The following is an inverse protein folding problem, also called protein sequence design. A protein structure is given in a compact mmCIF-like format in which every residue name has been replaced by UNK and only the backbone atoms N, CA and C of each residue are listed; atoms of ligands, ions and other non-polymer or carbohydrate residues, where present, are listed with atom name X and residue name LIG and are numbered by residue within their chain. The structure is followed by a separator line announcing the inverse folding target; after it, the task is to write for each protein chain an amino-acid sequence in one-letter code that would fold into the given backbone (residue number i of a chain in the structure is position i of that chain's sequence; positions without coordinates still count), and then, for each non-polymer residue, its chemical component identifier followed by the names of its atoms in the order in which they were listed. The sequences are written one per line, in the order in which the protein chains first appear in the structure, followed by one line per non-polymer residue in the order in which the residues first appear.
data_IF_326300137859
#
_entry.id   IF_326300137859
#
_cell.length_a   1.000
_cell.length_b   1.000
_cell.length_c   1.000
_cell.angle_alpha   90.00
_cell.angle_beta   90.00
_cell.angle_gamma   90.00
#
_symmetry.space_group_name_H-M   'P 1'
#
loop_
_entity.id
_entity.type
_entity.pdbx_description
1 polymer ?
#
# COMPACT_ATOMS: atom_id res chain seq x y z
N UNK A 1 62.51 43.56 -29.54
CA UNK A 1 60.61 44.21 -29.75
C UNK A 1 59.88 42.94 -30.70
N UNK A 2 60.46 41.86 -31.34
CA UNK A 2 59.90 40.84 -31.77
C UNK A 2 59.29 40.14 -30.86
N UNK A 3 60.23 39.43 -30.05
CA UNK A 3 59.45 38.44 -28.98
C UNK A 3 59.00 38.52 -27.58
N UNK A 4 58.62 39.87 -26.74
CA UNK A 4 57.09 40.53 -26.34
C UNK A 4 56.31 40.53 -26.88
N UNK A 5 55.86 40.47 -28.31
CA UNK A 5 54.22 40.27 -29.28
C UNK A 5 53.91 39.05 -29.32
N UNK A 6 54.68 38.10 -29.09
CA UNK A 6 54.46 36.85 -29.71
C UNK A 6 53.89 36.43 -28.07
N UNK A 7 54.28 36.51 -27.13
CA UNK A 7 54.21 35.56 -25.41
C UNK A 7 52.91 36.18 -25.34
N UNK A 8 52.42 37.65 -25.05
CA UNK A 8 51.24 38.17 -24.88
C UNK A 8 49.98 37.80 -25.87
N UNK A 9 50.23 37.24 -27.43
CA UNK A 9 49.03 36.99 -28.09
C UNK A 9 48.75 35.12 -27.31
N UNK A 10 49.67 34.14 -27.52
CA UNK A 10 49.54 33.06 -26.67
C UNK A 10 48.67 33.06 -24.95
N UNK A 11 49.26 34.44 -24.54
CA UNK A 11 49.11 34.32 -23.04
C UNK A 11 46.92 34.70 -23.13
N UNK A 12 46.68 35.31 -24.22
CA UNK A 12 45.14 35.24 -24.32
C UNK A 12 44.59 33.90 -25.11
N UNK A 13 45.07 32.95 -25.34
CA UNK A 13 44.98 31.58 -26.10
C UNK A 13 44.64 30.58 -24.85
N UNK A 14 45.66 30.44 -23.34
CA UNK A 14 45.47 29.37 -22.27
C UNK A 14 44.90 30.59 -20.92
N UNK A 15 44.12 31.37 -20.89
CA UNK A 15 42.97 31.24 -20.36
C UNK A 15 41.92 30.03 -20.42
N UNK A 16 41.71 29.03 -19.54
CA UNK A 16 40.77 28.85 -18.91
C UNK A 16 39.27 29.53 -19.86
N UNK A 17 38.47 29.18 -20.86
CA UNK A 17 37.30 29.77 -21.31
C UNK A 17 36.55 29.02 -20.03
N UNK A 18 36.77 29.80 -18.69
CA UNK A 18 35.97 29.45 -17.69
C UNK A 18 34.81 30.95 -18.43
N UNK A 19 33.86 30.75 -19.14
CA UNK A 19 32.96 30.59 -19.53
C UNK A 19 31.87 30.26 -18.40
N UNK A 20 31.74 30.68 -17.35
CA UNK A 20 30.86 30.69 -16.68
C UNK A 20 29.65 30.48 -17.49
N UNK A 21 28.55 30.24 -18.16
CA UNK A 21 27.15 30.40 -18.67
C UNK A 21 26.76 31.28 -17.81
N UNK A 22 26.96 32.73 -18.37
CA UNK A 22 26.08 33.37 -18.92
C UNK A 22 24.97 32.83 -19.62
N UNK A 23 24.47 31.68 -19.27
CA UNK A 23 23.30 30.53 -19.85
C UNK A 23 22.39 32.27 -18.54
N UNK A 24 21.62 32.45 -19.64
CA UNK A 24 19.95 33.48 -19.52
C UNK A 24 19.40 31.98 -20.12
N UNK A 25 19.38 31.17 -19.28
CA UNK A 25 18.76 29.36 -19.40
C UNK A 25 17.21 30.51 -19.34
N UNK A 26 17.57 29.84 -21.48
CA UNK A 26 15.88 29.84 -21.75
C UNK A 26 15.30 28.64 -21.15
N UNK A 27 14.40 29.22 -19.92
CA UNK A 27 13.95 28.20 -19.49
C UNK A 27 12.74 27.54 -20.54
N UNK A 28 13.53 26.45 -21.35
CA UNK A 28 12.32 25.52 -21.68
C UNK A 28 11.22 25.87 -21.43
N UNK A 29 9.77 25.92 -22.16
CA UNK A 29 8.53 25.94 -21.25
C UNK A 29 7.97 24.39 -21.18
N UNK A 30 8.52 24.22 -19.88
CA UNK A 30 8.06 22.95 -19.37
C UNK A 30 6.86 22.67 -19.60
N UNK A 31 6.36 21.91 -20.15
CA UNK A 31 4.61 21.19 -21.15
C UNK A 31 3.67 20.93 -19.82
N UNK A 32 2.45 21.20 -19.86
CA UNK A 32 2.24 20.87 -18.28
C UNK A 32 1.60 19.54 -17.69
N UNK A 33 1.54 18.55 -18.90
CA UNK A 33 1.06 17.33 -19.50
C UNK A 33 2.35 16.80 -18.54
N UNK A 34 3.66 16.81 -19.06
CA UNK A 34 4.81 16.33 -18.79
C UNK A 34 5.08 16.54 -17.00
N UNK A 35 5.07 17.91 -16.65
CA UNK A 35 5.19 18.65 -15.16
C UNK A 35 4.04 17.81 -14.53
N UNK A 36 2.89 17.43 -14.86
CA UNK A 36 2.07 17.05 -14.23
C UNK A 36 2.41 15.78 -13.44
N UNK A 37 2.60 14.91 -15.11
CA UNK A 37 3.24 13.35 -14.80
C UNK A 37 4.36 13.20 -14.26
N UNK A 38 5.45 14.22 -14.04
CA UNK A 38 6.91 14.11 -12.64
C UNK A 38 6.13 14.59 -11.26
N UNK A 39 5.49 15.36 -11.28
CA UNK A 39 4.83 15.90 -9.89
C UNK A 39 4.03 14.12 -9.36
N UNK A 40 3.35 13.57 -10.19
CA UNK A 40 2.57 12.07 -9.36
C UNK A 40 4.27 11.28 -9.19
N UNK A 41 5.37 11.05 -10.27
CA UNK A 41 6.15 10.23 -10.15
C UNK A 41 6.68 10.71 -8.49
N UNK A 42 7.16 12.01 -8.08
CA UNK A 42 7.54 12.32 -6.97
C UNK A 42 6.64 11.75 -5.76
N UNK A 43 5.36 12.34 -5.67
CA UNK A 43 4.58 11.87 -4.94
C UNK A 43 4.54 10.34 -4.70
N UNK A 44 4.83 9.57 -5.86
CA UNK A 44 4.48 7.69 -5.75
C UNK A 44 6.37 7.45 -4.88
N UNK A 45 6.73 7.81 -4.79
CA UNK A 45 8.43 7.65 -4.68
C UNK A 45 8.50 8.26 -3.40
N UNK A 46 8.33 9.18 -3.01
CA UNK A 46 8.80 9.92 -2.12
C UNK A 46 8.23 9.76 -0.56
N UNK A 47 8.88 8.82 0.49
CA UNK A 47 8.76 8.61 1.27
C UNK A 47 7.35 9.17 2.03
N UNK A 48 7.53 10.20 2.29
CA UNK A 48 6.98 11.44 3.00
C UNK A 48 5.49 10.80 2.71
N UNK A 49 4.66 10.60 1.62
CA UNK A 49 3.60 10.06 1.09
C UNK A 49 2.67 9.24 1.68
N UNK A 50 3.27 8.69 1.78
CA UNK A 50 3.21 7.37 2.10
C UNK A 50 2.77 7.09 3.63
N UNK A 51 3.47 7.98 4.61
CA UNK A 51 2.85 8.06 5.99
C UNK A 51 2.36 9.07 6.20
N UNK A 52 1.63 10.06 5.27
CA UNK A 52 0.40 11.09 5.73
C UNK A 52 -0.55 10.17 6.45
N UNK A 53 -1.34 11.01 7.06
CA UNK A 53 -3.00 10.41 7.33
C UNK A 53 -3.65 10.42 6.25
N UNK A 54 -4.78 9.93 6.52
CA UNK A 54 -6.14 10.14 5.83
C UNK A 54 -6.75 12.05 5.89
N UNK A 55 -7.08 12.66 4.91
CA UNK A 55 -7.44 13.77 5.03
C UNK A 55 -6.15 14.91 4.55
N UNK A 56 -5.08 14.31 4.92
CA UNK A 56 -3.97 15.01 4.45
C UNK A 56 -4.28 16.07 3.22
N UNK A 57 -4.43 17.12 3.09
CA UNK A 57 -4.11 18.23 1.31
C UNK A 57 -2.56 19.06 1.51
N UNK A 58 -2.58 19.22 0.71
CA UNK A 58 -1.01 20.27 0.37
C UNK A 58 -1.06 20.52 -0.73
N UNK A 59 -0.91 21.77 -1.18
CA UNK A 59 -0.24 22.23 -2.70
C UNK A 59 1.12 22.38 -2.93
N UNK A 60 1.52 22.02 -3.79
CA UNK A 60 2.39 21.86 -4.59
C UNK A 60 3.03 23.14 -5.85
N UNK A 61 3.90 24.19 -5.41
CA UNK A 61 4.20 24.92 -6.46
C UNK A 61 5.86 24.47 -7.24
N UNK A 62 5.60 24.63 -8.19
CA UNK A 62 6.79 24.20 -9.26
C UNK A 62 7.24 25.69 -9.63
N UNK A 63 8.42 26.04 -9.99
CA UNK A 63 8.81 27.19 -10.84
C UNK A 63 9.15 26.74 -11.92
N UNK A 64 8.69 27.26 -13.02
CA UNK A 64 8.78 26.91 -14.42
C UNK A 64 9.04 28.03 -15.35
N UNK A 65 9.42 29.07 -14.93
CA UNK A 65 9.99 30.60 -15.75
C UNK A 65 10.57 31.65 -14.98
N UNK A 66 10.57 32.60 -15.04
CA UNK A 66 11.44 33.37 -14.17
C UNK A 66 10.18 34.10 -13.25
N UNK A 67 8.69 34.05 -13.50
CA UNK A 67 7.63 34.58 -12.66
C UNK A 67 6.52 33.85 -12.88
N UNK A 68 6.93 32.25 -13.39
CA UNK A 68 6.06 31.48 -13.58
C UNK A 68 5.79 29.93 -13.34
N UNK A 69 4.76 29.85 -11.95
CA UNK A 69 4.63 28.91 -11.39
C UNK A 69 3.51 27.89 -12.02
N UNK A 70 3.94 26.60 -11.52
CA UNK A 70 2.28 25.36 -11.85
C UNK A 70 2.14 24.74 -10.25
N UNK A 71 1.06 24.58 -10.33
CA UNK A 71 0.60 24.35 -8.90
C UNK A 71 -0.44 23.52 -9.34
N UNK A 72 -0.28 21.94 -8.06
CA UNK A 72 -0.72 20.57 -8.09
C UNK A 72 -1.40 20.40 -6.66
N UNK A 73 -2.93 20.43 -6.38
CA UNK A 73 -3.43 19.78 -5.19
C UNK A 73 -3.12 18.78 -4.70
N UNK A 74 -2.92 18.63 -3.72
CA UNK A 74 -2.36 16.97 -3.90
C UNK A 74 -3.35 16.68 -2.16
N UNK A 75 -3.87 15.88 -2.31
CA UNK A 75 -4.89 14.81 -1.19
C UNK A 75 -4.38 13.63 -1.20
N UNK A 76 -4.74 12.81 0.16
CA UNK A 76 -4.68 11.62 0.59
C UNK A 76 -6.19 11.31 1.51
N UNK A 77 -6.38 10.23 0.51
CA UNK A 77 -7.59 9.21 0.84
C UNK A 77 -7.37 8.25 1.56
N UNK A 78 -7.39 8.26 2.91
CA UNK A 78 -6.92 6.45 3.02
C UNK A 78 -5.60 5.89 2.84
N UNK A 79 -5.18 5.00 1.70
CA UNK A 79 -3.95 4.63 1.28
C UNK A 79 -3.37 5.62 -0.27
N UNK A 80 -4.71 6.48 -0.50
CA UNK A 80 -4.50 6.63 -1.86
C UNK A 80 -4.23 8.20 -2.01
N UNK A 81 -3.06 8.32 -2.73
CA UNK A 81 -2.95 10.02 -2.80
C UNK A 81 -3.37 10.24 -4.48
N UNK A 82 -4.06 11.37 -4.30
CA UNK A 82 -4.86 11.97 -5.61
C UNK A 82 -3.71 13.44 -5.92
N UNK A 83 -3.56 13.68 -6.70
CA UNK A 83 -2.75 14.97 -7.25
C UNK A 83 -3.61 15.46 -8.60
N UNK A 84 -3.96 17.08 -8.49
CA UNK A 84 -5.19 17.63 -9.82
C UNK A 84 -4.14 18.51 -9.79
N UNK A 85 -3.97 19.30 -11.22
CA UNK A 85 -3.38 20.37 -11.22
C UNK A 85 -4.49 21.39 -11.09
N UNK A 86 -4.25 22.50 -9.97
CA UNK A 86 -4.82 23.44 -9.36
C UNK A 86 -5.40 24.72 -10.99
N UNK A 87 -6.80 24.74 -11.35
CA UNK A 87 -6.56 25.60 -12.71
C UNK A 87 -7.19 26.89 -12.55
N UNK A 88 -6.57 27.13 -11.13
CA UNK A 88 -7.07 28.71 -11.29
C UNK A 88 -5.64 29.43 -10.04
N UNK A 89 -4.82 28.93 -10.01
CA UNK A 89 -3.69 29.67 -8.51
C UNK A 89 -2.27 29.07 -9.00
N UNK A 90 -1.98 30.82 -9.68
CA UNK A 90 -0.50 30.91 -9.46
C UNK A 90 -0.05 31.05 -8.00
N UNK A 91 -0.90 30.73 -7.03
CA UNK A 91 -0.64 30.80 -5.61
C UNK A 91 -1.17 29.47 -5.26
N UNK A 92 -1.36 28.67 -4.60
CA UNK A 92 -1.92 27.79 -3.99
C UNK A 92 -3.20 28.48 -2.87
N UNK A 93 -4.37 28.39 -3.14
CA UNK A 93 -5.36 29.14 -3.23
C UNK A 93 -6.53 28.80 -3.11
N UNK A 94 -7.41 28.04 -1.81
CA UNK A 94 -8.62 27.50 -2.20
C UNK A 94 -9.54 28.50 -2.32
N UNK A 95 -9.64 29.66 -2.37
CA UNK A 95 -10.32 30.46 -2.52
C UNK A 95 -11.56 31.01 -3.31
N UNK A 96 -11.90 29.28 -4.52
CA UNK A 96 -12.90 29.60 -5.14
C UNK A 96 -14.25 29.13 -4.67
N UNK A 97 -13.63 28.02 -3.36
CA UNK A 97 -15.18 27.40 -3.07
C UNK A 97 -15.27 27.08 -1.41
N UNK A 98 -14.17 28.52 -0.90
CA UNK A 98 -14.20 28.77 0.97
C UNK A 98 -14.27 27.01 1.39
N UNK A 99 -13.39 26.12 0.97
CA UNK A 99 -13.37 25.45 1.72
C UNK A 99 -11.93 25.48 2.01
N UNK A 100 -11.15 26.41 3.24
CA UNK A 100 -10.52 26.70 3.96
C UNK A 100 -8.87 26.67 3.16
N UNK A 101 -7.94 27.12 4.12
CA UNK A 101 -6.53 27.18 3.98
C UNK A 101 -5.62 25.69 3.35
N UNK A 102 -5.11 25.77 2.64
CA UNK A 102 -3.99 24.54 2.60
C UNK A 102 -3.16 24.44 4.04
N UNK A 103 -3.62 23.03 4.26
CA UNK A 103 -3.06 22.41 5.14
C UNK A 103 -1.34 23.03 5.26
N UNK A 104 -0.73 22.86 4.08
CA UNK A 104 0.84 23.13 3.68
C UNK A 104 0.78 23.75 2.35
N UNK A 105 2.11 24.42 1.70
CA UNK A 105 2.18 24.84 0.46
C UNK A 105 3.63 24.56 0.52
N UNK A 106 4.09 24.07 -0.72
CA UNK A 106 5.75 23.84 -0.56
C UNK A 106 5.90 24.41 -1.75
N UNK A 107 7.08 25.30 -2.25
CA UNK A 107 7.22 26.07 -3.45
C UNK A 107 9.00 25.51 -3.68
N UNK A 108 8.65 24.77 -4.71
CA UNK A 108 10.51 24.61 -5.14
C UNK A 108 10.79 25.90 -6.16
N UNK A 109 12.10 26.51 -5.76
CA UNK A 109 12.12 27.95 -6.41
C UNK A 109 12.82 27.91 -8.02
N UNK A 110 13.10 26.60 -8.41
CA UNK A 110 13.54 26.14 -9.84
C UNK A 110 12.38 24.82 -10.30
N UNK A 111 13.07 25.20 -11.22
CA UNK A 111 12.45 23.68 -12.00
C UNK A 111 13.66 22.81 -11.70
N UNK A 112 14.92 22.55 -12.03
CA UNK A 112 15.81 22.08 -11.71
C UNK A 112 15.88 21.57 -10.21
N UNK A 113 15.92 22.31 -9.02
CA UNK A 113 15.04 21.98 -7.84
C UNK A 113 14.39 20.98 -7.64
N UNK A 114 13.64 21.11 -8.54
CA UNK A 114 12.34 19.81 -8.27
C UNK A 114 12.71 18.62 -9.05
N UNK A 115 13.11 18.58 -10.19
CA UNK A 115 14.00 17.57 -10.77
C UNK A 115 15.28 16.88 -9.70
N UNK A 116 16.32 17.69 -9.45
CA UNK A 116 16.86 16.72 -8.01
C UNK A 116 16.35 16.34 -7.38
N UNK A 117 15.10 16.85 -6.53
CA UNK A 117 14.48 16.11 -5.60
C UNK A 117 13.84 14.78 -6.54
N UNK A 118 13.18 15.15 -7.96
CA UNK A 118 12.42 13.84 -8.58
C UNK A 118 13.74 12.69 -9.03
N UNK A 119 14.88 12.84 -9.24
CA UNK A 119 15.99 12.35 -9.33
C UNK A 119 16.33 11.36 -8.16
N UNK A 120 16.08 11.78 -6.96
CA UNK A 120 16.51 11.49 -5.61
C UNK A 120 15.68 11.37 -4.44
N UNK A 121 14.21 10.63 -4.63
CA UNK A 121 12.97 11.24 -3.82
C UNK A 121 13.15 10.81 -2.37
N UNK A 122 14.29 11.28 -1.89
CA UNK A 122 13.77 11.01 -0.16
C UNK A 122 14.36 12.11 0.45
N UNK A 123 14.39 11.61 2.11
CA UNK A 123 14.34 12.60 3.04
C UNK A 123 15.99 13.41 2.75
N UNK A 124 16.71 12.95 2.73
CA UNK A 124 18.12 13.46 2.87
C UNK A 124 17.77 14.87 1.49
N UNK A 125 17.82 14.28 0.16
CA UNK A 125 17.57 15.32 -0.79
C UNK A 125 16.99 16.73 -0.74
N UNK A 126 15.77 15.83 0.14
CA UNK A 126 14.42 17.04 0.18
C UNK A 126 15.05 18.06 1.37
N UNK A 127 15.79 17.50 2.71
CA UNK A 127 16.39 18.72 3.61
C UNK A 127 17.56 19.26 2.94
N UNK A 128 18.37 18.84 1.96
CA UNK A 128 19.67 19.60 1.40
C UNK A 128 18.70 20.80 0.72
N UNK A 129 17.94 20.43 -0.10
CA UNK A 129 17.33 21.48 -0.82
C UNK A 129 16.50 22.29 -0.12
N UNK A 130 15.92 22.04 1.13
CA UNK A 130 15.40 23.32 2.41
C UNK A 130 16.22 24.38 2.86
N UNK A 131 17.85 23.46 3.07
CA UNK A 131 18.95 24.22 3.56
C UNK A 131 19.13 24.88 2.76
N UNK A 132 19.50 24.71 1.40
CA UNK A 132 19.79 25.59 0.09
C UNK A 132 18.79 26.42 -0.05
N UNK A 133 17.52 26.46 0.32
CA UNK A 133 16.50 27.64 0.02
C UNK A 133 16.18 27.33 -1.45
N UNK A 134 16.03 26.25 -2.07
CA UNK A 134 15.32 26.17 -3.34
C UNK A 134 14.59 25.14 -3.14
N UNK A 135 13.62 24.67 -1.72
CA UNK A 135 12.44 24.51 -1.25
C UNK A 135 11.83 25.83 -0.17
N UNK A 136 11.09 26.27 -0.31
CA UNK A 136 10.18 26.83 0.48
C UNK A 136 8.88 26.46 1.43
N UNK A 137 8.51 26.55 2.43
CA UNK A 137 7.56 26.49 3.14
C UNK A 137 6.87 28.03 2.96
N UNK A 138 6.03 27.88 2.51
CA UNK A 138 4.49 29.03 2.43
C UNK A 138 3.41 28.97 3.86
N UNK A 139 3.30 30.43 4.10
CA UNK A 139 2.63 30.84 5.20
C UNK A 139 1.14 29.30 4.93
N UNK A 140 0.27 28.75 6.15
CA UNK A 140 -0.93 28.55 5.53
C UNK A 140 -1.00 27.66 6.37
N UNK A 141 -2.52 26.48 6.84
CA UNK A 141 -2.98 26.39 8.18
C UNK A 141 -2.00 26.07 8.84
N UNK A 142 -0.86 24.91 8.57
CA UNK A 142 -0.26 24.79 9.71
C UNK A 142 1.08 25.43 9.99
N UNK A 143 1.36 26.00 8.63
CA UNK A 143 2.55 27.28 9.13
C UNK A 143 1.96 28.56 9.32
N UNK A 144 2.67 28.47 10.05
CA UNK A 144 2.62 30.14 11.14
C UNK A 144 3.28 31.07 10.17
N UNK A 145 3.02 32.65 10.38
CA UNK A 145 3.61 33.72 9.71
C UNK A 145 5.29 33.55 10.27
N UNK A 146 6.30 33.20 9.90
CA UNK A 146 7.56 33.26 11.00
C UNK A 146 8.09 31.49 10.83
N UNK A 147 7.28 30.85 10.06
CA UNK A 147 7.51 29.46 9.39
C UNK A 147 7.70 28.38 10.44
N UNK A 148 7.03 29.06 11.71
CA UNK A 148 6.61 28.00 12.88
C UNK A 148 5.40 26.73 12.64
N UNK A 149 5.38 25.67 12.99
CA UNK A 149 3.95 24.98 12.66
C UNK A 149 3.58 24.89 13.52
N UNK A 150 2.13 24.85 13.17
CA UNK A 150 0.45 24.31 14.62
C UNK A 150 0.74 23.02 14.81
N UNK A 151 1.45 22.87 15.67
CA UNK A 151 0.97 21.18 16.45
C UNK A 151 0.26 21.27 17.39
N UNK A 152 -0.76 20.90 16.90
CA UNK A 152 -2.62 20.60 17.25
C UNK A 152 -2.61 19.09 16.89
N UNK A 153 -4.31 18.88 17.23
CA UNK A 153 -4.47 17.38 17.59
C UNK A 153 -4.45 16.62 15.77
N UNK A 154 -5.36 17.84 14.89
CA UNK A 154 -5.18 17.76 13.48
C UNK A 154 -3.96 17.56 12.91
N UNK A 155 -2.85 17.96 13.07
CA UNK A 155 -1.69 18.02 12.60
C UNK A 155 -1.19 17.16 13.08
N UNK A 156 -1.42 16.42 13.97
CA UNK A 156 -0.91 14.96 14.81
C UNK A 156 -1.44 13.93 14.23
N UNK A 157 -2.27 14.19 14.33
CA UNK A 157 -3.01 13.00 13.42
C UNK A 157 -2.54 12.70 11.40
N UNK A 158 -2.27 13.61 11.15
CA UNK A 158 -2.10 13.91 9.75
C UNK A 158 -0.32 14.07 9.20
N UNK A 159 0.06 13.94 10.19
CA UNK A 159 1.42 14.30 9.65
C UNK A 159 2.81 14.36 10.44
N UNK A 160 2.48 13.73 11.65
CA UNK A 160 3.79 13.77 12.46
C UNK A 160 4.66 11.83 12.03
N UNK A 161 3.77 11.12 11.76
CA UNK A 161 4.10 9.77 10.65
C UNK A 161 5.38 10.40 10.18
N UNK A 162 4.70 11.16 8.80
CA UNK A 162 5.18 11.65 7.93
C UNK A 162 6.84 12.89 8.13
N UNK A 163 6.13 13.37 9.03
CA UNK A 163 7.66 14.25 10.04
C UNK A 163 8.22 13.06 10.23
N UNK A 164 8.27 12.21 11.03
CA UNK A 164 9.66 11.36 11.70
C UNK A 164 9.79 10.45 10.93
N UNK A 165 9.30 10.52 9.39
CA UNK A 165 9.75 9.23 8.48
C UNK A 165 11.30 10.27 7.86
N UNK A 166 10.97 11.79 7.98
CA UNK A 166 12.70 12.55 7.31
C UNK A 166 13.32 13.55 9.07
N UNK A 167 12.63 13.19 9.64
CA UNK A 167 13.12 14.66 11.18
C UNK A 167 13.65 13.60 11.93
N UNK A 168 14.83 13.52 12.48
CA UNK A 168 15.21 12.81 13.45
C UNK A 168 14.81 12.78 14.90
N UNK A 169 14.30 12.10 15.81
CA UNK A 169 13.25 12.45 16.71
C UNK A 169 13.89 13.24 18.22
N UNK A 170 15.22 13.32 18.19
CA UNK A 170 16.16 14.65 18.87
C UNK A 170 15.41 16.03 17.74
N UNK A 171 15.37 16.11 17.22
CA UNK A 171 15.12 17.94 16.14
C UNK A 171 13.43 18.08 16.13
N UNK A 172 12.64 16.86 16.39
CA UNK A 172 11.47 17.84 16.61
C UNK A 172 11.26 18.83 17.30
N UNK A 173 11.45 19.09 18.60
CA UNK A 173 11.08 20.25 19.54
C UNK A 173 11.93 21.31 18.98
N UNK A 174 12.84 21.12 18.52
CA UNK A 174 13.63 22.39 17.75
C UNK A 174 12.99 23.19 16.81
N UNK A 175 11.99 22.16 16.54
CA UNK A 175 11.31 22.38 14.96
C UNK A 175 9.71 22.54 15.55
N UNK A 176 9.42 22.84 16.83
CA UNK A 176 8.23 23.30 17.21
C UNK A 176 7.20 21.97 16.85
N UNK A 177 7.48 20.93 16.68
CA UNK A 177 7.20 19.56 16.35
C UNK A 177 6.74 18.31 17.66
N UNK A 178 6.36 19.20 18.92
CA UNK A 178 6.16 18.71 20.13
C UNK A 178 5.10 17.99 20.21
N UNK A 179 4.23 17.62 19.64
CA UNK A 179 3.23 16.78 19.48
C UNK A 179 3.27 15.57 18.77
N UNK A 180 4.34 15.18 18.12
CA UNK A 180 5.17 14.01 17.60
C UNK A 180 5.48 13.41 18.30
N UNK A 181 5.82 14.07 19.79
CA UNK A 181 7.21 13.27 20.38
C UNK A 181 6.18 12.74 21.37
N UNK A 182 4.78 12.72 22.05
CA UNK A 182 4.19 11.80 22.91
C UNK A 182 3.76 10.79 22.49
N UNK A 183 3.62 9.92 21.24
CA UNK A 183 3.04 8.87 20.70
C UNK A 183 3.93 7.87 19.81
N UNK A 184 4.52 7.16 20.97
CA UNK A 184 4.46 5.40 20.02
C UNK A 184 2.98 5.52 19.74
N UNK A 185 2.78 5.17 18.51
CA UNK A 185 1.63 4.52 17.82
C UNK A 185 0.49 4.24 18.64
N UNK A 186 -0.58 5.11 19.02
CA UNK A 186 -1.86 4.82 19.22
C UNK A 186 -2.22 3.57 18.10
N UNK A 187 -2.90 3.05 18.44
CA UNK A 187 -3.47 2.30 17.16
C UNK A 187 -4.59 3.12 17.40
N UNK A 188 -4.84 4.02 17.05
CA UNK A 188 -6.21 4.30 16.81
C UNK A 188 -7.03 3.75 15.65
N UNK A 189 -6.92 2.51 15.78
CA UNK A 189 -8.20 2.45 15.03
C UNK A 189 -9.19 2.91 15.01
N UNK A 190 -9.99 3.62 13.88
CA UNK A 190 -10.69 4.74 13.64
C UNK A 190 -11.88 3.91 14.90
N UNK A 191 -12.94 4.56 15.51
CA UNK A 191 -14.18 4.11 16.07
C UNK A 191 -14.46 3.73 15.22
N UNK A 192 -14.77 2.44 14.07
CA UNK A 192 -16.07 1.63 13.95
C UNK A 192 -16.37 1.55 15.04
N UNK A 193 -17.90 1.75 15.38
CA UNK A 193 -18.50 1.83 16.31
C UNK A 193 -18.74 0.39 16.86
N UNK A 194 -18.04 0.24 18.10
CA UNK A 194 -18.23 -0.97 18.74
C UNK A 194 -19.48 -2.05 18.47
N UNK A 195 -20.59 -1.51 17.79
CA UNK A 195 -21.17 -2.54 17.12
C UNK A 195 -21.03 -3.20 15.77
N UNK A 196 -19.70 -2.23 14.74
CA UNK A 196 -19.86 -2.90 13.38
C UNK A 196 -18.43 -4.26 13.44
N UNK A 197 -17.38 -3.87 14.49
CA UNK A 197 -16.51 -5.22 15.20
C UNK A 197 -17.06 -6.45 15.51
N UNK A 198 -18.33 -6.32 16.43
CA UNK A 198 -18.75 -7.01 17.18
C UNK A 198 -20.13 -7.47 16.28
N UNK A 199 -20.34 -7.06 14.93
CA UNK A 199 -21.21 -7.58 13.93
C UNK A 199 -20.44 -8.67 13.10
N UNK A 200 -18.80 -8.31 12.55
CA UNK A 200 -18.54 -8.89 12.19
C UNK A 200 -17.91 -10.32 12.69
N UNK A 201 -17.53 -10.07 14.14
CA UNK A 201 -16.96 -11.15 14.89
C UNK A 201 -18.28 -12.18 14.65
N UNK A 202 -19.32 -11.84 15.31
CA UNK A 202 -20.59 -12.57 15.17
C UNK A 202 -21.25 -13.39 13.89
N UNK A 203 -21.39 -12.42 12.90
CA UNK A 203 -20.99 -13.13 11.58
C UNK A 203 -20.21 -14.47 11.13
N UNK A 204 -18.79 -13.85 11.26
CA UNK A 204 -17.71 -14.68 11.38
C UNK A 204 -17.77 -15.92 12.19
N UNK A 205 -18.52 -15.38 13.18
CA UNK A 205 -18.57 -17.02 14.21
C UNK A 205 -19.87 -17.64 13.47
N UNK A 206 -20.74 -17.01 13.28
CA UNK A 206 -21.75 -17.36 12.67
C UNK A 206 -21.80 -18.74 11.44
N UNK A 207 -20.60 -18.20 10.45
CA UNK A 207 -19.93 -18.46 8.99
C UNK A 207 -19.07 -19.94 9.36
N UNK A 208 -18.77 -19.94 10.86
CA UNK A 208 -17.75 -20.81 11.20
C UNK A 208 -18.78 -21.94 11.95
N UNK A 209 -19.91 -21.76 11.97
CA UNK A 209 -20.60 -22.87 12.48
C UNK A 209 -21.42 -23.48 11.90
N UNK A 210 -21.84 -22.82 10.63
CA UNK A 210 -22.22 -22.72 9.17
C UNK A 210 -21.63 -24.10 8.60
N UNK A 211 -20.08 -23.45 8.56
CA UNK A 211 -18.84 -24.65 7.76
C UNK A 211 -18.73 -25.87 8.52
N UNK A 212 -18.98 -25.68 9.76
CA UNK A 212 -19.29 -27.07 10.71
C UNK A 212 -20.64 -28.09 11.18
N UNK A 213 -21.64 -27.14 10.46
CA UNK A 213 -22.83 -28.04 10.60
C UNK A 213 -22.59 -28.70 9.33
N UNK A 214 -22.63 -27.99 7.58
CA UNK A 214 -22.17 -28.52 6.54
C UNK A 214 -21.14 -29.70 6.84
N UNK A 215 -19.92 -29.49 7.00
CA UNK A 215 -19.20 -30.92 7.42
C UNK A 215 -19.68 -32.01 8.22
N UNK A 216 -20.49 -31.55 9.13
CA UNK A 216 -21.49 -32.93 10.12
C UNK A 216 -22.24 -33.59 9.09
N UNK A 217 -22.83 -32.97 8.24
CA UNK A 217 -23.81 -33.39 7.77
C UNK A 217 -23.73 -33.96 6.57
N UNK A 218 -22.71 -34.02 6.01
CA UNK A 218 -21.75 -34.42 4.89
C UNK A 218 -20.89 -35.89 5.34
N UNK A 219 -20.52 -35.48 6.75
CA UNK A 219 -20.13 -36.95 7.40
C UNK A 219 -21.14 -37.95 7.49
N UNK A 220 -22.52 -37.62 8.13
CA UNK A 220 -23.48 -38.39 8.15
C UNK A 220 -24.14 -38.80 7.13
N UNK A 221 -24.23 -38.25 6.62
CA UNK A 221 -24.21 -38.61 4.82
C UNK A 221 -23.55 -40.05 4.12
N UNK A 222 -22.41 -39.83 4.61
CA UNK A 222 -21.56 -40.89 3.87
C UNK A 222 -21.13 -42.00 4.87
N UNK A 223 -22.01 -42.16 5.89
CA UNK A 223 -21.82 -42.85 6.98
C UNK A 223 -23.22 -43.65 6.36
N UNK A 224 -23.93 -43.23 6.09
CA UNK A 224 -25.67 -43.73 5.76
C UNK A 224 -25.05 -44.37 4.41
N UNK A 225 -24.46 -44.09 3.43
CA UNK A 225 -24.72 -44.83 2.16
C UNK A 225 -23.77 -46.15 2.19
N UNK A 226 -22.47 -46.05 3.32
CA UNK A 226 -21.51 -46.91 3.62
C UNK A 226 -22.47 -48.14 3.95
N UNK A 227 -23.04 -47.70 5.67
CA UNK A 227 -24.53 -48.98 5.97
C UNK A 227 -25.49 -49.40 4.96
N UNK A 228 -25.89 -48.66 4.13
CA UNK A 228 -26.71 -49.61 3.33
C UNK A 228 -25.81 -50.25 1.85
N UNK A 229 -24.79 -49.76 1.45
CA UNK A 229 -24.21 -50.68 0.43
C UNK A 229 -23.56 -52.25 1.29
N UNK A 230 -23.05 -51.67 2.56
CA UNK A 230 -22.52 -53.11 3.41
C UNK A 230 -23.63 -54.43 3.45
N UNK A 231 -24.79 -53.26 4.00
CA UNK A 231 -26.06 -54.25 4.18
C UNK A 231 -26.35 -54.99 2.84
N UNK A 232 -26.34 -54.21 1.49
CA UNK A 232 -26.80 -55.21 0.36
C UNK A 232 -25.77 -56.41 -0.05
N UNK A 233 -24.39 -55.83 0.07
CA UNK A 233 -23.30 -56.98 -0.23
C UNK A 233 -23.47 -58.07 0.79
N UNK A 234 -23.91 -57.92 1.99
CA UNK A 234 -24.45 -58.79 3.20
C UNK A 234 -25.24 -59.83 2.61
N UNK A 235 -26.33 -59.12 1.94
CA UNK A 235 -27.80 -60.41 1.27
C UNK A 235 -27.10 -60.73 0.10
N UNK A 236 -26.55 -60.23 -0.44
CA UNK A 236 -25.54 -60.98 -1.85
C UNK A 236 -25.25 -61.79 -1.41
N UNK A 237 -24.08 -62.26 -0.92
CA UNK A 237 -23.00 -63.38 -0.37
C UNK A 237 -24.36 -64.44 0.47
N UNK A 238 -25.00 -63.74 1.29
CA UNK A 238 -26.46 -64.92 2.18
C UNK A 238 -26.99 -65.74 0.77
N UNK A 239 -27.47 -65.19 -0.16
CA UNK A 239 -27.86 -65.55 -1.15
C UNK A 239 -27.24 -66.64 -2.08
N UNK A 240 -25.61 -66.45 -2.04
CA UNK A 240 -24.96 -67.20 -3.09
C UNK A 240 -24.68 -68.42 -2.42
N UNK A 241 -24.66 -67.89 -0.74
CA UNK A 241 -24.18 -69.36 0.14
C UNK A 241 -25.79 -70.82 -0.08
N UNK A 242 -26.49 -69.36 0.11
CA UNK A 242 -27.74 -70.68 0.19
C UNK A 242 -28.14 -71.33 -1.08
N UNK A 243 -27.72 -70.95 -1.89
CA UNK A 243 -28.08 -70.99 -3.70
C UNK A 243 -27.19 -72.52 -3.83
N UNK A 244 -26.00 -72.67 -3.35
CA UNK A 244 -24.64 -73.14 -3.50
C UNK A 244 -25.19 -74.39 -2.55
N UNK A 245 -25.42 -74.18 -1.29
CA UNK A 245 -25.88 -75.44 -0.21
C UNK A 245 -26.80 -76.20 -0.75
N UNK A 246 -27.81 -75.55 -1.63
CA UNK A 246 -29.23 -76.09 -2.05
C UNK A 246 -28.54 -77.02 -3.10
N UNK A 247 -27.69 -76.50 -3.85
CA UNK A 247 -27.08 -76.93 -5.11
C UNK A 247 -25.83 -77.96 -4.36
N UNK A 248 -25.62 -78.51 -3.23
CA UNK A 248 -24.97 -79.60 -2.86
C UNK A 248 -23.43 -79.27 -2.69
N UNK A 249 -22.91 -78.50 -2.85
CA UNK A 249 -21.46 -77.58 -2.37
C UNK A 249 -21.47 -77.93 -0.95
N UNK A 250 -20.07 -77.96 -0.70
CA UNK A 250 -19.39 -77.59 1.11
C UNK A 250 -19.63 -75.94 0.96
N UNK A 251 -19.49 -76.18 2.50
CA UNK A 251 -19.29 -74.53 2.66
C UNK A 251 -17.57 -74.14 2.49
N UNK A 252 -16.27 -75.01 2.46
CA UNK A 252 -15.18 -74.98 1.98
C UNK A 252 -15.50 -74.18 0.49
N UNK A 253 -15.74 -75.11 -0.34
CA UNK A 253 -15.89 -74.75 -1.50
C UNK A 253 -16.68 -73.65 -1.86
N UNK A 254 -17.51 -73.28 -1.18
CA UNK A 254 -18.76 -71.75 -0.93
C UNK A 254 -17.58 -70.57 -0.87
N UNK A 255 -16.80 -70.71 0.56
CA UNK A 255 -15.87 -70.36 0.45
C UNK A 255 -14.70 -69.74 -0.46
N UNK A 256 -14.18 -70.66 -0.93
CA UNK A 256 -13.37 -70.70 -1.76
C UNK A 256 -13.42 -69.63 -3.12
N UNK A 257 -14.89 -70.09 -3.30
CA UNK A 257 -15.33 -69.38 -4.38
C UNK A 257 -15.90 -67.64 -4.11
N UNK A 258 -16.26 -67.80 -2.98
CA UNK A 258 -16.33 -66.13 -2.80
C UNK A 258 -14.98 -65.47 -2.65
N UNK A 259 -13.70 -65.99 -2.03
CA UNK A 259 -12.78 -64.85 -2.23
C UNK A 259 -12.35 -65.18 -3.43
N UNK A 260 -12.23 -65.83 -4.16
CA UNK A 260 -12.04 -65.53 -5.65
C UNK A 260 -12.74 -64.55 -6.40
N UNK A 261 -13.79 -64.77 -5.90
CA UNK A 261 -14.70 -63.55 -6.13
C UNK A 261 -14.41 -62.11 -5.50
N UNK A 262 -13.85 -62.13 -4.72
CA UNK A 262 -13.01 -60.97 -4.33
C UNK A 262 -13.70 -60.54 -2.60
N UNK A 263 -14.11 -61.05 -2.44
CA UNK A 263 -14.96 -61.15 -1.28
C UNK A 263 -13.77 -61.16 0.02
N UNK A 264 -14.28 -59.93 0.63
CA UNK A 264 -13.51 -60.31 2.80
C UNK A 264 -13.77 -61.63 3.38
N UNK A 265 -12.76 -62.10 3.45
CA UNK A 265 -12.93 -63.40 4.22
C UNK A 265 -13.68 -62.62 6.06
N UNK A 266 -13.77 -61.51 6.09
CA UNK A 266 -14.65 -61.20 7.76
C UNK A 266 -16.20 -61.03 7.30
N UNK A 267 -16.67 -60.64 6.18
CA UNK A 267 -18.13 -60.74 5.82
C UNK A 267 -18.67 -62.43 5.22
N UNK A 268 -17.53 -63.17 5.10
CA UNK A 268 -18.08 -64.52 4.48
C UNK A 268 -18.17 -65.60 5.80
N UNK A 269 -16.50 -65.56 6.57
CA UNK A 269 -17.04 -66.22 7.85
C UNK A 269 -18.29 -66.42 9.09
N UNK A 270 -18.56 -65.12 9.26
CA UNK A 270 -20.03 -65.03 10.24
C UNK A 270 -20.94 -66.00 9.61
N UNK A 271 -21.13 -65.30 8.14
CA UNK A 271 -22.52 -66.27 7.28
C UNK A 271 -22.33 -67.97 7.26
N UNK A 272 -21.22 -68.33 6.89
CA UNK A 272 -21.38 -69.63 6.94
C UNK A 272 -21.12 -70.31 8.24
N UNK A 273 -20.84 -69.56 9.66
CA UNK A 273 -21.22 -70.00 10.40
C UNK A 273 -22.20 -70.31 11.27
N UNK A 274 -23.39 -69.78 10.88
CA UNK A 274 -24.92 -69.71 11.44
C UNK A 274 -25.65 -70.32 10.33
N UNK A 275 -24.84 -70.74 9.36
CA UNK A 275 -25.71 -72.32 8.13
C UNK A 275 -25.07 -73.30 8.66
#
# INVERSE_FOLDING_TARGET
LLGAAFLILTALFILPQTKSPLTGLAVAEVDDQTLFGEVQRLLQQFPITKHLGSGSEFCLLVKTGETNFKSFDIFKSGSKVSVAPSPYSTYCSNDINNQGSEDFVFQYNTYDAFKQHLDQPDCGKFRELLKTEQIYYLASEFVQSGGKPVCNALFQERYCSAAMQCVPYHELPALGLDCCIGQQPQSTFPAFGSQAFVAMIFLFVVLVLLSVLVLVHIKHKHQEQEAGEAKEHQHQVEAFIDEGLEDGYSKDELKEALLEQGWDEQTIDPILQFK
#
